data_IF_591862897012
#
_entry.id   IF_591862897012
#
_cell.length_a   1.000
_cell.length_b   1.000
_cell.length_c   1.000
_cell.angle_alpha   90.00
_cell.angle_beta   90.00
_cell.angle_gamma   90.00
#
_symmetry.space_group_name_H-M   'P 1'
#
loop_
_entity.id
_entity.type
_entity.pdbx_description
1 polymer ?
#
# COMPACT_ATOMS: atom_id res chain seq x y z
N UNK A 1 7.63 -11.64 26.59
CA UNK A 1 6.11 -11.02 26.11
C UNK A 1 5.81 -11.79 24.97
N UNK A 2 4.37 -12.60 24.70
CA UNK A 2 3.99 -13.22 24.01
C UNK A 2 3.12 -12.50 22.99
N UNK A 3 2.52 -12.71 21.74
CA UNK A 3 2.04 -12.18 20.93
C UNK A 3 0.51 -11.60 21.19
N UNK A 4 -0.22 -12.69 22.45
CA UNK A 4 -1.47 -12.59 22.85
C UNK A 4 -1.44 -11.68 24.21
N UNK A 5 -0.08 -11.59 24.45
CA UNK A 5 -0.12 -10.19 25.49
C UNK A 5 0.15 -9.04 24.99
N UNK A 6 0.80 -8.92 24.01
CA UNK A 6 0.71 -7.66 23.24
C UNK A 6 -0.30 -7.30 22.71
N UNK A 7 -1.23 -8.19 21.92
CA UNK A 7 -2.88 -7.69 21.59
C UNK A 7 -3.55 -7.57 22.47
N UNK A 8 -3.54 -7.90 24.34
CA UNK A 8 -4.27 -7.60 25.14
C UNK A 8 -3.89 -6.28 25.52
N UNK A 9 -2.57 -5.65 25.69
CA UNK A 9 -1.73 -4.86 26.15
C UNK A 9 -2.72 -3.55 24.84
N UNK A 10 -2.29 -3.88 23.68
CA UNK A 10 -3.41 -2.79 22.57
C UNK A 10 -4.51 -2.56 22.29
N UNK A 11 -5.51 -3.99 23.22
CA UNK A 11 -6.71 -3.77 23.18
C UNK A 11 -7.45 -2.77 24.46
N UNK A 12 -6.75 -2.49 25.55
CA UNK A 12 -6.98 -2.16 26.89
C UNK A 12 -6.18 -0.38 27.42
N UNK A 13 -5.45 -0.38 26.40
CA UNK A 13 -4.52 0.88 26.66
C UNK A 13 -4.34 2.24 25.96
N UNK A 14 -5.01 3.51 26.12
CA UNK A 14 -4.71 4.69 24.99
C UNK A 14 -3.07 4.19 24.78
N UNK A 15 -3.08 3.32 23.75
CA UNK A 15 -1.25 3.66 22.94
C UNK A 15 -1.76 5.11 21.97
N UNK A 16 -0.15 6.05 22.69
CA UNK A 16 -0.82 7.26 21.86
C UNK A 16 -0.82 7.00 20.07
N UNK A 17 -1.45 8.14 19.44
CA UNK A 17 -1.61 7.97 17.81
C UNK A 17 -0.06 7.17 17.23
N UNK A 18 0.66 8.33 17.70
CA UNK A 18 2.14 8.49 17.23
C UNK A 18 3.11 7.08 17.25
N UNK A 19 2.86 6.11 18.63
CA UNK A 19 3.26 5.20 18.69
C UNK A 19 2.87 4.12 17.53
N UNK A 20 1.25 3.91 17.46
CA UNK A 20 0.17 3.16 16.46
C UNK A 20 1.20 3.47 15.18
N UNK A 21 1.47 4.92 14.76
CA UNK A 21 2.14 5.13 13.20
C UNK A 21 3.68 4.86 13.41
N UNK A 22 4.35 4.89 14.45
CA UNK A 22 5.52 4.72 14.30
C UNK A 22 5.84 2.62 14.25
N UNK A 23 4.90 2.22 14.75
CA UNK A 23 4.75 0.32 14.71
C UNK A 23 4.15 0.25 13.39
N UNK A 24 3.33 0.75 13.06
CA UNK A 24 2.48 0.65 11.42
C UNK A 24 3.73 0.78 10.19
N UNK A 25 4.25 2.12 10.54
CA UNK A 25 5.99 2.63 9.80
C UNK A 25 6.65 1.21 9.52
N UNK A 26 7.15 0.70 11.12
CA UNK A 26 7.99 -0.63 10.85
C UNK A 26 7.80 -1.64 10.25
N UNK A 27 6.35 -1.77 10.12
CA UNK A 27 5.91 -3.31 9.70
C UNK A 27 6.10 -2.45 8.21
N UNK A 28 5.78 -1.79 7.43
CA UNK A 28 6.03 -1.06 6.23
C UNK A 28 7.06 -1.50 5.53
N UNK A 29 8.09 -0.98 6.41
CA UNK A 29 9.56 -0.83 5.90
C UNK A 29 10.02 -2.34 6.31
N UNK A 30 9.77 -3.09 7.12
CA UNK A 30 10.02 -4.87 7.26
C UNK A 30 9.64 -5.43 6.50
N UNK A 31 8.56 -5.28 5.14
CA UNK A 31 7.73 -5.77 4.08
C UNK A 31 8.52 -5.23 2.93
N UNK A 32 9.28 -4.25 2.63
CA UNK A 32 9.97 -3.79 1.68
C UNK A 32 11.37 -4.12 1.69
N UNK A 33 12.05 -4.64 2.80
CA UNK A 33 13.61 -5.23 3.13
C UNK A 33 13.47 -7.15 2.76
N UNK A 34 12.90 -7.46 3.69
CA UNK A 34 12.57 -8.98 3.74
C UNK A 34 11.62 -9.72 2.95
N UNK A 35 12.16 -10.97 2.42
CA UNK A 35 11.48 -11.77 1.79
C UNK A 35 10.87 -12.90 2.77
N UNK A 36 10.45 -12.83 4.16
CA UNK A 36 9.69 -13.55 4.90
C UNK A 36 8.74 -13.53 4.23
N UNK A 37 7.80 -14.97 5.43
CA UNK A 37 6.53 -14.77 5.32
C UNK A 37 5.16 -13.35 5.19
N UNK A 38 5.06 -13.22 3.87
CA UNK A 38 4.36 -12.13 4.12
C UNK A 38 2.91 -12.57 4.79
N UNK A 39 2.53 -11.68 5.66
CA UNK A 39 1.28 -11.95 6.65
C UNK A 39 0.49 -10.86 6.14
N UNK A 40 -0.51 -11.15 5.37
CA UNK A 40 -1.68 -9.77 4.38
C UNK A 40 -2.29 -9.14 5.13
N UNK A 41 -2.71 -9.92 6.80
CA UNK A 41 -3.50 -9.28 7.65
C UNK A 41 -2.96 -8.73 8.45
N UNK A 42 -1.80 -8.59 8.86
CA UNK A 42 -1.04 -7.28 9.52
C UNK A 42 -0.12 -6.33 8.29
N UNK A 43 -0.18 -6.40 7.41
CA UNK A 43 0.41 -5.96 6.43
C UNK A 43 -1.02 -4.54 5.81
N UNK A 44 -2.32 -5.28 5.99
CA UNK A 44 -3.49 -3.97 6.28
C UNK A 44 -3.68 -3.36 6.76
N UNK A 45 -3.40 -3.81 7.97
CA UNK A 45 -3.51 -3.51 9.60
C UNK A 45 -2.16 -2.27 9.44
N UNK A 46 -1.08 -2.20 9.09
CA UNK A 46 -0.13 -1.57 8.92
C UNK A 46 0.08 -0.42 7.86
N UNK A 47 -1.25 -0.46 6.58
CA UNK A 47 -1.73 1.07 5.65
C UNK A 47 -2.75 1.42 6.58
N UNK A 48 -4.07 1.02 7.54
CA UNK A 48 -4.65 1.41 7.56
C UNK A 48 -4.17 2.62 9.14
N UNK A 49 -3.17 2.04 9.44
CA UNK A 49 -2.32 2.85 10.95
C UNK A 49 -1.36 4.11 10.85
N UNK A 50 -0.73 3.49 9.48
CA UNK A 50 0.53 4.46 9.38
C UNK A 50 -0.46 6.02 8.64
N UNK A 51 0.06 6.91 8.66
CA UNK A 51 0.16 7.88 8.44
C UNK A 51 1.07 8.77 7.16
N UNK A 52 1.75 7.93 6.90
CA UNK A 52 2.62 8.22 5.51
C UNK A 52 2.62 7.43 4.07
N UNK A 53 1.99 8.27 3.69
CA UNK A 53 1.54 7.67 2.02
C UNK A 53 2.35 7.89 1.47
N UNK A 54 3.78 7.87 1.68
CA UNK A 54 4.38 7.47 0.62
C UNK A 54 5.11 6.56 0.80
N UNK A 55 5.30 6.26 2.53
CA UNK A 55 5.88 4.37 2.72
C UNK A 55 4.77 3.42 2.38
N UNK A 56 3.33 3.82 2.57
CA UNK A 56 2.44 2.91 2.17
C UNK A 56 2.09 2.88 0.40
N UNK A 57 2.38 3.74 -0.28
CA UNK A 57 3.31 3.09 -1.99
C UNK A 57 4.45 2.73 -1.97
N UNK A 58 5.03 2.96 -1.31
CA UNK A 58 6.72 2.23 -1.81
C UNK A 58 6.74 0.76 -0.95
N UNK A 59 5.81 0.74 -0.07
CA UNK A 59 5.85 -0.66 0.34
C UNK A 59 4.75 -1.76 -0.07
N UNK A 60 3.53 -1.58 -0.93
CA UNK A 60 2.66 -1.61 -1.33
C UNK A 60 3.00 -1.76 -3.11
N UNK A 61 4.41 -1.47 -3.78
CA UNK A 61 4.25 -1.88 -4.54
C UNK A 61 5.82 -2.19 -4.40
N UNK A 62 6.28 -2.30 -3.74
CA UNK A 62 7.69 -3.91 -2.88
C UNK A 62 6.62 -5.41 -3.13
N UNK A 63 6.02 -5.09 -2.51
CA UNK A 63 4.98 -6.44 -2.17
C UNK A 63 4.48 -7.01 -3.49
N UNK A 64 4.09 -5.88 -3.87
CA UNK A 64 3.56 -6.52 -5.53
C UNK A 64 4.54 -6.62 -6.89
N UNK A 65 5.33 -6.61 -6.70
CA UNK A 65 6.75 -6.84 -7.24
C UNK A 65 7.12 -7.98 -6.89
N UNK A 66 7.38 -8.52 -5.72
CA UNK A 66 7.67 -9.34 -4.82
C UNK A 66 6.64 -10.40 -5.14
N UNK A 67 6.01 -10.54 -5.47
CA UNK A 67 4.59 -11.08 -5.80
C UNK A 67 4.08 -11.47 -4.67
N UNK A 68 4.14 -10.85 -3.52
CA UNK A 68 3.60 -11.19 -1.96
C UNK A 68 2.02 -10.81 -2.44
N UNK A 69 1.83 -9.34 -2.79
CA UNK A 69 -0.03 -9.44 -3.35
C UNK A 69 -0.10 -9.82 -4.98
N UNK A 70 -0.77 -10.83 -4.51
CA UNK A 70 -1.79 -11.24 -5.40
C UNK A 70 -2.92 -9.80 -6.20
N UNK A 71 -3.02 -10.09 -8.01
CA UNK A 71 -3.83 -9.05 -8.19
C UNK A 71 -5.09 -8.98 -7.93
N UNK A 72 -5.88 -10.12 -7.14
CA UNK A 72 -6.95 -10.06 -6.79
C UNK A 72 -7.29 -9.67 -5.41
N UNK A 73 -6.22 -9.11 -4.66
CA UNK A 73 -5.99 -8.31 -3.15
C UNK A 73 -5.75 -7.15 -3.29
N UNK A 74 -5.22 -6.40 -4.41
CA UNK A 74 -4.84 -4.89 -4.82
C UNK A 74 -6.11 -4.18 -4.62
N UNK A 75 -7.30 -4.21 -4.97
CA UNK A 75 -8.63 -3.13 -4.46
C UNK A 75 -8.46 -2.92 -3.15
N UNK A 76 -8.22 -4.06 -2.68
CA UNK A 76 -8.51 -4.57 -0.62
C UNK A 76 -7.63 -3.88 -0.10
N UNK A 77 -6.27 -3.53 -0.81
CA UNK A 77 -4.91 -3.11 -0.74
C UNK A 77 -5.11 -1.54 -0.66
N UNK A 78 -5.70 -1.13 -1.59
CA UNK A 78 -5.62 0.26 -2.11
C UNK A 78 -6.79 1.03 -0.84
N UNK A 79 -7.74 0.42 -0.33
CA UNK A 79 -8.93 1.21 0.09
C UNK A 79 -8.23 1.78 1.70
N UNK A 80 -7.23 0.67 2.77
CA UNK A 80 -6.46 1.35 3.69
C UNK A 80 -5.56 2.12 3.44
N UNK A 81 -5.31 2.34 2.21
CA UNK A 81 -3.82 3.40 1.80
C UNK A 81 -4.57 4.83 1.52
N UNK A 82 -5.81 4.93 1.85
CA UNK A 82 -6.84 5.92 1.65
C UNK A 82 -6.91 7.23 0.64
N UNK A 83 -8.26 8.47 0.08
CA UNK A 83 -8.92 8.40 -0.60
C UNK A 83 -7.82 8.71 -1.48
N UNK A 84 -6.51 9.23 -1.18
CA UNK A 84 -5.48 9.70 -2.33
C UNK A 84 -4.93 8.61 -3.33
N UNK A 85 -5.22 7.41 -2.96
CA UNK A 85 -5.61 6.18 -4.16
C UNK A 85 -6.74 5.71 -4.65
N UNK A 86 -7.75 6.04 -4.39
CA UNK A 86 -8.95 5.73 -4.62
C UNK A 86 -9.33 5.72 -6.13
N UNK A 87 -8.40 7.01 -6.58
CA UNK A 87 -8.12 6.87 -8.30
C UNK A 87 -7.36 5.45 -9.15
N UNK A 88 -7.20 4.51 -8.11
CA UNK A 88 -6.46 2.64 -8.92
C UNK A 88 -7.82 2.15 -8.83
N UNK A 89 -8.93 2.42 -8.33
CA UNK A 89 -9.74 1.63 -8.07
C UNK A 89 -11.04 1.58 -9.39
N UNK A 90 -10.70 2.92 -10.01
CA UNK A 90 -11.97 3.33 -11.00
C UNK A 90 -10.83 2.43 -12.52
N UNK A 91 -11.91 1.16 -12.69
CA UNK A 91 -11.84 0.34 -13.94
C UNK A 91 -12.02 1.34 -14.85
N UNK A 92 -11.49 1.39 -15.67
CA UNK A 92 -11.83 1.59 -17.68
C UNK A 92 -11.25 2.85 -17.96
N UNK A 93 -11.40 3.77 -16.72
CA UNK A 93 -11.21 5.44 -17.50
C UNK A 93 -9.51 5.66 -17.02
N UNK A 94 -9.07 6.42 -17.56
CA UNK A 94 -8.02 7.11 -17.77
C UNK A 94 -7.65 7.99 -16.79
N UNK A 95 -7.25 8.20 -15.39
CA UNK A 95 -7.15 8.46 -14.37
C UNK A 95 -5.42 9.24 -14.48
N UNK A 96 -5.21 10.53 -13.65
CA UNK A 96 -4.64 11.67 -13.36
C UNK A 96 -3.98 11.47 -12.03
N UNK A 97 -3.06 10.98 -11.96
CA UNK A 97 -2.31 10.97 -10.36
C UNK A 97 -1.14 11.66 -10.37
N UNK A 98 -0.51 12.35 -9.12
CA UNK A 98 0.62 13.27 -9.04
C UNK A 98 1.45 11.97 -9.31
N UNK A 99 2.75 12.76 -10.04
CA UNK A 99 4.27 12.25 -10.25
C UNK A 99 5.23 12.52 -9.01
N UNK A 100 4.54 12.03 -7.92
CA UNK A 100 5.35 12.21 -6.60
C UNK A 100 6.35 11.30 -6.02
N UNK A 101 6.94 11.23 -5.44
CA UNK A 101 7.47 10.03 -4.63
C UNK A 101 7.16 8.98 -4.23
N UNK A 102 7.27 7.62 -4.43
CA UNK A 102 5.89 6.70 -3.89
C UNK A 102 4.66 6.23 -4.95
N UNK A 103 4.70 7.29 -5.44
CA UNK A 103 3.29 7.02 -6.51
C UNK A 103 4.07 6.66 -7.58
N UNK A 104 5.12 6.94 -8.29
CA UNK A 104 5.29 6.08 -9.34
C UNK A 104 6.12 4.39 -9.31
N UNK A 105 6.38 4.56 -8.33
CA UNK A 105 6.93 3.03 -8.11
C UNK A 105 6.05 2.11 -7.62
N UNK A 106 4.71 2.46 -7.41
CA UNK A 106 3.61 2.09 -7.30
C UNK A 106 3.02 1.45 -8.75
N UNK A 107 2.83 2.72 -9.32
CA UNK A 107 2.17 2.77 -10.75
C UNK A 107 2.75 1.61 -11.58
N UNK A 108 4.50 1.96 -11.21
CA UNK A 108 5.27 1.21 -12.38
C UNK A 108 5.10 -0.75 -11.47
N UNK A 109 4.95 -0.89 -10.54
CA UNK A 109 4.08 -1.90 -9.95
C UNK A 109 3.41 -2.86 -10.59
N UNK A 110 2.00 -1.62 -10.27
CA UNK A 110 0.41 -2.37 -10.79
C UNK A 110 0.71 -2.40 -12.11
N UNK A 111 1.35 -1.57 -12.95
CA UNK A 111 1.54 -1.87 -14.29
C UNK A 111 2.11 -3.58 -14.63
N UNK A 112 3.21 -3.57 -14.36
CA UNK A 112 4.07 -4.98 -14.34
C UNK A 112 3.38 -6.00 -13.79
N UNK A 113 2.57 -5.75 -12.58
CA UNK A 113 1.52 -7.07 -12.37
C UNK A 113 0.47 -7.11 -13.45
N UNK A 114 0.28 -5.87 -14.11
CA UNK A 114 -0.99 -6.01 -15.02
C UNK A 114 -2.33 -5.68 -14.52
N UNK A 115 -2.26 -4.81 -13.46
CA UNK A 115 -3.38 -4.25 -13.04
C UNK A 115 -3.35 -3.19 -13.77
N UNK A 116 -2.37 -2.48 -14.31
CA UNK A 116 -2.46 -1.07 -15.01
C UNK A 116 -2.40 -1.12 -16.51
N UNK A 117 -3.10 -0.92 -17.25
CA UNK A 117 -2.76 -1.04 -18.70
C UNK A 117 -2.30 0.22 -18.90
N UNK A 118 -2.40 1.01 -20.25
CA UNK A 118 -1.15 2.16 -20.71
C UNK A 118 -0.85 3.09 -19.40
N UNK A 119 0.25 3.50 -19.11
CA UNK A 119 0.94 4.48 -18.61
C UNK A 119 1.52 5.82 -19.51
N UNK A 120 1.13 7.02 -19.28
CA UNK A 120 1.69 7.88 -20.34
C UNK A 120 1.82 8.87 -19.02
N UNK A 121 3.24 9.11 -19.13
CA UNK A 121 3.55 10.58 -17.84
C UNK A 121 3.71 12.08 -18.46
N UNK A 122 2.67 12.60 -18.03
CA UNK A 122 2.93 14.37 -18.18
C UNK A 122 2.90 15.28 -17.70
N UNK A 123 4.48 15.27 -17.63
CA UNK A 123 5.53 16.20 -16.76
C UNK A 123 4.60 15.95 -15.32
N UNK A 124 4.05 16.53 -14.64
CA UNK A 124 3.88 16.90 -13.23
C UNK A 124 2.82 15.47 -12.79
N UNK A 125 2.25 15.10 -13.50
CA UNK A 125 1.09 13.84 -13.72
C UNK A 125 1.62 12.77 -14.78
N UNK A 126 1.26 11.59 -14.15
CA UNK A 126 1.17 10.23 -14.75
C UNK A 126 -0.46 10.36 -15.28
N UNK A 127 -0.71 9.59 -16.54
CA UNK A 127 -2.41 9.12 -16.77
C UNK A 127 -2.39 7.85 -16.94
N UNK A 128 -3.09 6.81 -16.13
CA UNK A 128 -2.98 5.65 -16.31
C UNK A 128 -4.37 4.72 -16.61
N UNK A 129 -4.87 4.15 -16.80
CA UNK A 129 -5.74 3.37 -17.33
C UNK A 129 -5.78 2.02 -16.25
N UNK A 130 -6.83 1.95 -15.13
CA UNK A 130 -6.82 0.48 -14.21
C UNK A 130 -7.73 -0.47 -15.53
N UNK A 131 -6.98 -1.55 -15.13
CA UNK A 131 -7.77 -2.26 -16.21
C UNK A 131 -8.72 -3.32 -15.60
N UNK A 132 -9.72 -4.27 -16.24
CA UNK A 132 -10.41 -4.98 -15.75
C UNK A 132 -10.15 -6.44 -15.30
N UNK A 133 -10.30 -7.25 -14.07
CA UNK A 133 -9.53 -7.68 -13.64
C UNK A 133 -10.97 -8.58 -12.27
#
# INVERSE_FOLDING_TARGET
>A
MNEEQLFYVLRKKYVSFDYMNSMANRFLHYYMEDDSEFDYGLFIKALEESGDEVLKAMASAKCITKRMLHLKKIPHCLTPMGDSFDKFKRVGDNVKIPNVDGYKELVDALHSAKYLGRVVQMGKEISVRVLKH
#
